data_IF_051756645374
#
_entry.id   IF_051756645374
#
_cell.length_a   1.000
_cell.length_b   1.000
_cell.length_c   1.000
_cell.angle_alpha   90.00
_cell.angle_beta   90.00
_cell.angle_gamma   90.00
#
_symmetry.space_group_name_H-M   'P 1'
#
loop_
_entity.id
_entity.type
_entity.pdbx_description
1 polymer ?
#
# COMPACT_ATOMS: atom_id res chain seq x y z
N UNK A 1 -13.56 26.31 15.13
CA UNK A 1 -12.01 26.24 15.89
C UNK A 1 -11.92 24.75 15.83
N UNK A 2 -11.14 24.60 15.34
CA UNK A 2 -10.48 22.72 15.36
C UNK A 2 -9.26 22.69 16.03
N UNK A 3 -9.20 21.91 17.28
CA UNK A 3 -7.05 22.07 17.19
C UNK A 3 -6.46 21.11 16.75
N UNK A 4 -5.46 21.72 16.26
CA UNK A 4 -4.32 20.64 15.47
C UNK A 4 -4.20 19.32 16.31
N UNK A 5 -4.64 18.33 15.87
CA UNK A 5 -4.18 16.59 16.32
C UNK A 5 -3.20 16.34 17.25
N UNK A 6 -2.09 17.60 16.26
CA UNK A 6 -0.61 17.99 17.39
C UNK A 6 -0.52 17.91 18.76
N UNK A 7 -1.67 19.47 19.07
CA UNK A 7 -1.62 20.04 20.35
C UNK A 7 -2.32 19.16 21.25
N UNK A 8 -3.20 18.11 20.80
CA UNK A 8 -4.30 17.38 21.59
C UNK A 8 -3.69 15.77 22.13
N UNK A 9 -2.07 16.15 21.94
CA UNK A 9 -1.25 14.55 22.26
C UNK A 9 -0.39 15.41 23.58
N UNK A 10 -0.23 16.45 23.77
CA UNK A 10 0.36 17.39 25.20
C UNK A 10 -0.66 17.02 26.36
N UNK A 11 -0.45 16.70 27.20
CA UNK A 11 -0.57 16.64 28.48
C UNK A 11 -1.10 18.10 29.05
N UNK A 12 -0.23 18.93 28.76
CA UNK A 12 -0.41 19.95 29.83
C UNK A 12 -0.48 20.96 28.76
N UNK A 13 -0.89 20.66 27.51
CA UNK A 13 -2.15 21.34 26.61
C UNK A 13 -3.15 21.42 26.71
N UNK A 14 -3.68 19.69 27.00
CA UNK A 14 -4.94 18.66 27.46
C UNK A 14 -5.65 19.89 28.89
N UNK A 15 -4.20 20.05 30.22
CA UNK A 15 -4.99 20.05 31.06
C UNK A 15 -5.26 21.87 31.11
N UNK A 16 -4.75 22.76 30.66
CA UNK A 16 -4.77 23.83 30.12
C UNK A 16 -6.23 24.27 29.80
N UNK A 17 -6.70 23.41 28.93
CA UNK A 17 -7.91 23.08 27.99
C UNK A 17 -9.10 22.18 29.23
N UNK A 18 -8.90 21.99 30.18
CA UNK A 18 -9.85 21.26 31.04
C UNK A 18 -10.01 19.75 30.73
N UNK A 19 -9.23 19.25 29.58
CA UNK A 19 -9.50 17.99 28.98
C UNK A 19 -8.76 16.68 29.54
N UNK A 20 -9.58 15.67 29.65
CA UNK A 20 -9.00 14.77 30.36
C UNK A 20 -7.70 13.97 29.55
N UNK A 21 -6.81 13.55 30.36
CA UNK A 21 -5.49 13.42 30.40
C UNK A 21 -5.54 12.43 28.78
N UNK A 22 -4.35 11.97 28.09
CA UNK A 22 -4.16 10.74 27.27
C UNK A 22 -4.54 9.58 27.67
N UNK A 23 -5.17 8.62 27.52
CA UNK A 23 -5.16 7.40 27.73
C UNK A 23 -3.55 7.02 27.18
N UNK A 24 -3.20 6.25 28.51
CA UNK A 24 -2.54 5.06 28.07
C UNK A 24 -2.44 4.23 27.03
N UNK A 25 -1.19 3.71 26.32
CA UNK A 25 -1.19 2.88 25.58
C UNK A 25 -1.90 1.69 26.11
N UNK A 26 -2.94 0.63 25.58
CA UNK A 26 -3.68 -0.60 25.94
C UNK A 26 -2.38 -1.48 26.63
N UNK A 27 -2.20 -1.93 27.49
CA UNK A 27 -1.47 -3.47 27.78
C UNK A 27 -0.89 -4.16 26.77
N UNK A 28 -0.33 -4.65 26.10
CA UNK A 28 -0.05 -6.25 25.28
C UNK A 28 -0.97 -7.41 25.35
N UNK A 29 -1.76 -7.74 26.81
CA UNK A 29 -2.50 -8.42 26.88
C UNK A 29 -3.73 -8.07 26.61
N UNK A 30 -3.98 -7.04 26.20
CA UNK A 30 -5.29 -6.69 26.01
C UNK A 30 -5.78 -7.24 24.77
N UNK A 31 -6.63 -7.91 24.20
CA UNK A 31 -7.47 -8.35 23.44
C UNK A 31 -8.04 -7.73 22.75
N UNK A 32 -8.63 -7.13 23.39
CA UNK A 32 -9.63 -5.87 22.57
C UNK A 32 -9.08 -4.87 21.47
N UNK A 33 -8.06 -4.57 22.57
CA UNK A 33 -7.13 -3.70 22.04
C UNK A 33 -6.03 -3.74 20.71
N UNK A 34 -5.64 -5.19 20.72
CA UNK A 34 -4.81 -5.65 19.67
C UNK A 34 -5.77 -5.61 18.32
N UNK A 35 -7.03 -6.46 18.37
CA UNK A 35 -7.64 -5.62 17.12
C UNK A 35 -7.87 -4.54 16.55
N UNK A 36 -7.38 -3.54 17.18
CA UNK A 36 -7.33 -2.25 16.57
C UNK A 36 -6.01 -1.93 15.76
N UNK A 37 -6.17 -1.54 14.49
CA UNK A 37 -5.15 -1.10 13.56
C UNK A 37 -4.50 0.15 13.58
N UNK A 38 -3.33 0.96 12.95
CA UNK A 38 -3.24 2.18 13.00
C UNK A 38 -3.76 3.25 12.53
N UNK A 39 -4.50 2.82 11.49
CA UNK A 39 -5.58 3.16 10.46
C UNK A 39 -6.72 3.86 10.94
N UNK A 40 -7.69 3.21 11.49
CA UNK A 40 -8.94 3.27 12.39
C UNK A 40 -9.28 2.21 13.30
N UNK A 41 -10.14 2.45 14.35
CA UNK A 41 -10.66 1.38 14.99
C UNK A 41 -11.95 0.47 14.10
N UNK A 42 -12.09 0.68 13.12
CA UNK A 42 -12.93 0.59 12.12
C UNK A 42 -12.45 -0.34 10.94
N UNK A 43 -10.90 -0.58 10.62
CA UNK A 43 -10.41 -0.92 9.50
C UNK A 43 -10.06 -2.48 9.77
N UNK A 44 -11.33 -3.14 9.53
CA UNK A 44 -11.57 -4.48 9.46
C UNK A 44 -10.63 -5.13 8.44
N UNK A 45 -10.45 -6.90 8.37
CA UNK A 45 -9.91 -7.39 7.68
C UNK A 45 -11.11 -7.80 6.26
N UNK A 46 -10.70 -7.55 5.14
CA UNK A 46 -11.59 -7.54 4.21
C UNK A 46 -11.12 -8.89 3.00
N UNK A 47 -12.18 -9.38 2.76
CA UNK A 47 -11.99 -10.20 1.29
C UNK A 47 -12.13 -9.16 0.21
N UNK A 48 -11.07 -9.30 -0.67
CA UNK A 48 -11.01 -7.74 -1.48
C UNK A 48 -10.93 -8.78 -3.08
N UNK A 49 -11.80 -8.07 -3.87
CA UNK A 49 -12.20 -8.47 -5.29
C UNK A 49 -12.70 -7.09 -5.77
N UNK A 50 -11.96 -6.62 -7.15
CA UNK A 50 -12.88 -5.61 -7.95
C UNK A 50 -12.31 -5.98 -9.35
N UNK A 51 -12.94 -4.41 -9.94
CA UNK A 51 -13.12 -4.90 -11.48
C UNK A 51 -12.80 -3.58 -11.85
N UNK A 52 -11.29 -2.97 -12.31
CA UNK A 52 -11.31 -1.65 -12.73
C UNK A 52 -11.35 -1.18 -13.57
N UNK A 53 -11.52 0.08 -14.70
CA UNK A 53 -11.26 0.35 -15.54
C UNK A 53 -10.70 1.86 -16.00
N UNK A 54 -9.80 1.99 -16.80
CA UNK A 54 -9.10 2.92 -17.59
C UNK A 54 -9.27 3.44 -18.63
N UNK A 55 -8.53 4.25 -19.18
CA UNK A 55 -8.17 4.73 -20.87
C UNK A 55 -7.71 3.10 -21.42
N UNK A 56 -8.16 3.10 -22.32
CA UNK A 56 -7.26 2.26 -23.67
C UNK A 56 -5.55 2.08 -23.46
N UNK A 57 -5.30 2.89 -22.96
CA UNK A 57 -3.78 3.22 -23.14
C UNK A 57 -2.93 3.16 -21.69
N UNK A 58 -4.24 3.17 -20.70
CA UNK A 58 -3.34 2.64 -19.52
C UNK A 58 -3.85 1.83 -18.59
N UNK A 59 -2.87 1.80 -17.74
CA UNK A 59 -2.64 0.30 -16.97
C UNK A 59 -3.55 0.83 -15.82
N UNK A 60 -4.58 0.51 -14.93
CA UNK A 60 -5.02 0.64 -13.61
C UNK A 60 -4.40 -0.68 -12.87
N UNK A 61 -4.20 -0.27 -11.60
CA UNK A 61 -3.83 -1.19 -10.94
C UNK A 61 -5.01 -0.95 -9.40
N UNK A 62 -5.23 -2.39 -8.86
CA UNK A 62 -5.59 -2.62 -7.60
C UNK A 62 -4.70 -3.42 -6.61
N UNK A 63 -5.16 -3.78 -5.43
CA UNK A 63 -4.82 -4.83 -4.49
C UNK A 63 -4.87 -6.07 -5.69
N UNK A 64 -4.46 -6.83 -4.78
CA UNK A 64 -4.48 -8.70 -5.59
C UNK A 64 -3.43 -8.92 -6.77
N UNK A 65 -3.80 -9.97 -6.75
CA UNK A 65 -3.61 -10.99 -8.79
C UNK A 65 -4.13 -10.56 -9.53
N UNK A 66 -3.66 -10.09 -10.47
CA UNK A 66 -4.57 -9.45 -12.41
C UNK A 66 -5.08 -11.39 -12.30
N UNK A 67 -6.40 -11.42 -12.60
CA UNK A 67 -7.09 -12.60 -13.00
C UNK A 67 -7.48 -12.84 -14.33
N UNK A 68 -7.84 -11.34 -14.94
CA UNK A 68 -8.43 -10.95 -16.14
C UNK A 68 -8.26 -9.54 -17.00
N UNK A 69 -7.96 -9.31 -18.18
CA UNK A 69 -7.43 -8.34 -18.55
C UNK A 69 -8.41 -8.49 -19.70
N UNK A 70 -8.92 -6.89 -20.18
CA UNK A 70 -9.99 -6.88 -21.70
C UNK A 70 -9.90 -5.79 -21.87
N UNK A 71 -10.09 -5.05 -23.22
CA UNK A 71 -10.82 -3.82 -23.57
C UNK A 71 -12.06 -4.17 -24.20
N UNK A 72 -13.24 -3.64 -23.59
CA UNK A 72 -14.56 -3.07 -23.99
C UNK A 72 -15.31 -1.95 -24.44
N UNK A 73 -15.75 -1.17 -24.84
CA UNK A 73 -16.20 0.29 -25.35
C UNK A 73 -14.85 1.36 -24.88
N UNK A 74 -13.80 0.88 -25.93
CA UNK A 74 -12.91 1.77 -25.64
C UNK A 74 -12.12 2.01 -23.97
N UNK A 75 -12.68 1.17 -23.20
CA UNK A 75 -11.79 1.08 -22.27
C UNK A 75 -11.02 -0.12 -22.08
N UNK A 76 -10.33 -0.24 -20.76
CA UNK A 76 -9.00 -1.51 -20.29
C UNK A 76 -9.61 -1.73 -19.33
N UNK A 77 -10.08 -2.65 -19.19
CA UNK A 77 -10.43 -3.55 -18.25
C UNK A 77 -9.62 -4.17 -17.07
N UNK A 78 -9.53 -4.11 -15.96
CA UNK A 78 -8.67 -5.27 -14.92
C UNK A 78 -9.26 -5.54 -13.87
N UNK A 79 -9.72 -7.21 -13.53
CA UNK A 79 -10.04 -7.92 -12.77
C UNK A 79 -8.39 -8.22 -11.66
N UNK A 80 -8.77 -8.06 -10.55
CA UNK A 80 -8.44 -8.42 -9.74
C UNK A 80 -8.66 -9.00 -8.19
N UNK A 81 -8.18 -10.09 -7.69
CA UNK A 81 -8.47 -10.51 -6.74
C UNK A 81 -7.33 -11.11 -5.90
N UNK A 82 -7.80 -10.42 -4.26
CA UNK A 82 -6.55 -11.01 -3.31
C UNK A 82 -7.01 -12.94 -3.29
N UNK A 83 -5.92 -13.26 -2.63
CA UNK A 83 -6.26 -14.80 -1.82
C UNK A 83 -6.31 -14.85 -0.40
N UNK A 84 -6.28 -13.72 0.01
CA UNK A 84 -5.81 -14.15 1.69
C UNK A 84 -6.80 -12.42 1.79
N UNK A 85 -7.21 -11.99 3.18
CA UNK A 85 -7.95 -11.18 3.36
C UNK A 85 -6.66 -9.99 3.64
N UNK A 86 -7.10 -9.05 3.48
CA UNK A 86 -6.54 -7.79 3.92
C UNK A 86 -7.07 -6.48 4.65
N UNK A 87 -6.00 -5.64 5.26
CA UNK A 87 -6.91 -4.58 5.54
C UNK A 87 -7.86 -3.66 5.06
N UNK A 88 -8.68 -2.95 5.27
CA UNK A 88 -9.45 -2.23 4.05
C UNK A 88 -8.81 -0.65 4.41
N UNK A 89 -7.69 -1.03 3.78
CA UNK A 89 -6.56 0.21 3.42
C UNK A 89 -5.73 -0.01 2.19
N UNK A 90 -5.94 0.87 1.12
CA UNK A 90 -5.10 0.34 -0.32
C UNK A 90 -5.77 1.87 -0.89
N UNK A 91 -5.18 1.37 -2.52
CA UNK A 91 -4.96 2.71 -2.95
C UNK A 91 -5.21 1.52 -4.75
N UNK A 92 -5.75 2.28 -5.84
CA UNK A 92 -6.15 2.51 -7.24
C UNK A 92 -5.08 3.25 -7.62
N UNK A 93 -4.15 3.13 -8.46
CA UNK A 93 -3.59 3.45 -9.57
C UNK A 93 -3.84 3.35 -10.80
N UNK A 94 -3.74 4.80 -11.71
CA UNK A 94 -3.90 4.59 -12.95
C UNK A 94 -3.10 5.45 -13.91
N UNK A 95 -2.17 4.94 -14.59
CA UNK A 95 -1.13 5.52 -15.72
C UNK A 95 -1.37 5.45 -17.01
N UNK A 96 -0.56 5.74 -18.30
CA UNK A 96 0.50 5.17 -19.57
C UNK A 96 1.30 4.05 -18.58
N UNK A 97 1.76 3.14 -17.91
CA UNK A 97 2.72 2.36 -17.37
C UNK A 97 3.69 1.80 -18.23
N UNK A 98 5.07 1.60 -18.16
CA UNK A 98 5.66 0.84 -18.39
C UNK A 98 5.97 0.17 -17.26
N UNK A 99 6.24 -1.25 -17.31
CA UNK A 99 6.32 -2.28 -16.60
C UNK A 99 7.85 -3.45 -16.36
N UNK A 100 8.54 -3.05 -15.54
CA UNK A 100 9.64 -3.77 -15.51
C UNK A 100 9.42 -5.31 -14.61
N UNK A 101 9.93 -6.20 -15.08
CA UNK A 101 9.40 -7.49 -14.12
C UNK A 101 10.52 -7.98 -13.84
N UNK A 102 10.25 -8.76 -12.71
CA UNK A 102 11.33 -9.54 -12.36
C UNK A 102 10.70 -10.75 -11.10
N UNK A 103 11.65 -11.64 -10.54
CA UNK A 103 11.31 -12.61 -9.46
C UNK A 103 12.02 -12.89 -8.77
N UNK A 104 12.13 -12.96 -7.18
CA UNK A 104 12.34 -13.67 -6.05
C UNK A 104 11.87 -14.63 -5.32
N UNK A 105 12.54 -15.88 -5.70
CA UNK A 105 11.32 -17.04 -5.05
C UNK A 105 10.33 -17.20 -5.79
N UNK A 106 9.37 -17.43 -4.96
CA UNK A 106 7.90 -17.57 -5.52
C UNK A 106 7.22 -16.22 -5.65
N UNK A 107 7.92 -15.07 -5.58
CA UNK A 107 7.19 -13.99 -5.43
C UNK A 107 7.63 -12.99 -6.70
N UNK A 108 6.36 -12.67 -7.37
CA UNK A 108 6.80 -11.64 -8.93
C UNK A 108 7.06 -10.46 -8.45
N UNK A 109 7.98 -10.09 -9.18
CA UNK A 109 8.18 -8.11 -8.60
C UNK A 109 7.92 -7.49 -9.96
N UNK A 110 7.55 -6.27 -9.74
CA UNK A 110 6.88 -5.79 -10.52
C UNK A 110 7.00 -3.95 -10.22
N UNK A 111 7.87 -3.73 -10.94
CA UNK A 111 8.00 -2.23 -11.00
C UNK A 111 6.85 -1.16 -12.14
N UNK A 112 6.14 -0.61 -11.81
CA UNK A 112 5.61 0.34 -12.56
C UNK A 112 6.31 2.25 -12.72
N UNK A 113 6.36 2.31 -14.29
CA UNK A 113 7.26 3.56 -14.05
C UNK A 113 6.67 4.21 -15.49
N UNK A 114 7.13 5.74 -15.46
CA UNK A 114 7.07 6.46 -16.71
C UNK A 114 8.00 6.51 -17.43
N UNK A 115 7.41 6.24 -18.44
CA UNK A 115 8.40 6.40 -19.69
C UNK A 115 9.38 7.23 -19.86
N UNK A 116 10.31 7.07 -20.25
CA UNK A 116 11.89 8.40 -19.53
C UNK A 116 12.39 8.00 -17.98
N UNK A 117 11.79 6.99 -16.97
CA UNK A 117 12.43 6.84 -15.93
C UNK A 117 13.27 5.46 -15.51
N UNK A 118 13.89 5.59 -16.53
CA UNK A 118 14.41 3.64 -16.58
C UNK A 118 15.44 3.91 -15.74
N UNK A 119 16.50 4.72 -15.31
CA UNK A 119 17.54 4.61 -15.41
C UNK A 119 18.13 4.06 -13.91
N UNK A 120 16.83 3.77 -13.09
CA UNK A 120 17.05 3.23 -11.72
C UNK A 120 16.68 2.04 -11.37
N UNK A 121 15.97 1.09 -12.76
CA UNK A 121 15.14 -0.21 -12.56
C UNK A 121 15.80 -1.19 -12.24
N UNK A 122 17.21 -1.34 -12.60
CA UNK A 122 18.01 -2.47 -12.03
C UNK A 122 18.43 -2.34 -10.47
N UNK A 123 18.39 -1.03 -10.14
CA UNK A 123 19.00 -0.76 -9.02
C UNK A 123 17.50 -1.04 -7.80
N UNK A 124 16.38 -0.28 -7.91
CA UNK A 124 15.21 -0.66 -7.27
C UNK A 124 14.82 -2.17 -7.20
N UNK A 125 14.80 -3.12 -8.31
CA UNK A 125 14.92 -4.08 -8.44
C UNK A 125 15.45 -5.15 -7.38
N UNK A 126 16.65 -4.53 -7.50
CA UNK A 126 18.12 -5.32 -6.56
C UNK A 126 17.63 -5.09 -5.15
N UNK A 127 17.01 -3.56 -5.06
CA UNK A 127 17.13 -3.93 -3.62
C UNK A 127 15.04 -3.86 -3.11
N UNK A 128 14.45 -4.08 -4.19
CA UNK A 128 13.16 -5.66 -3.59
C UNK A 128 14.01 -6.58 -3.60
N UNK A 129 14.61 -7.06 -3.86
CA UNK A 129 15.01 -8.40 -3.44
C UNK A 129 15.92 -8.62 -2.67
N UNK A 130 16.60 -8.03 -2.27
CA UNK A 130 17.39 -7.66 -0.98
C UNK A 130 16.41 -7.16 0.33
N UNK A 131 15.62 -6.25 0.01
CA UNK A 131 14.59 -6.35 1.63
C UNK A 131 13.88 -7.50 1.54
N UNK A 132 13.43 -8.24 0.45
CA UNK A 132 12.45 -9.41 0.96
C UNK A 132 12.67 -10.38 1.72
N UNK A 133 14.78 -10.45 1.15
CA UNK A 133 15.49 -11.48 1.58
C UNK A 133 15.63 -11.20 3.21
N UNK A 134 15.86 -10.06 3.38
CA UNK A 134 16.40 -9.24 4.70
C UNK A 134 15.31 -9.58 5.89
N UNK A 135 14.19 -9.13 5.27
CA UNK A 135 12.83 -9.34 6.08
C UNK A 135 12.29 -10.71 6.32
N UNK A 136 13.03 -11.57 5.25
CA UNK A 136 11.83 -12.86 5.15
C UNK A 136 13.31 -13.73 6.50
N UNK A 137 14.00 -13.41 6.30
CA UNK A 137 15.36 -13.99 6.87
C UNK A 137 15.44 -13.94 8.66
N UNK A 138 15.22 -12.43 8.74
CA UNK A 138 15.13 -11.67 10.09
C UNK A 138 13.78 -11.65 11.36
N UNK A 139 12.80 -11.81 9.92
CA UNK A 139 11.27 -10.85 10.30
C UNK A 139 10.49 -12.12 10.60
N UNK A 140 10.06 -12.16 9.27
CA UNK A 140 8.89 -13.01 8.86
C UNK A 140 9.12 -13.24 7.38
N UNK A 141 8.38 -14.81 7.04
CA UNK A 141 8.52 -14.83 5.34
C UNK A 141 7.67 -13.57 4.90
N UNK A 142 7.86 -13.49 3.55
CA UNK A 142 6.84 -12.25 2.89
C UNK A 142 5.66 -12.91 2.35
N UNK A 143 4.56 -12.55 3.13
CA UNK A 143 3.04 -12.83 2.65
C UNK A 143 2.50 -13.35 1.61
N UNK A 144 2.99 -12.44 0.50
CA UNK A 144 2.34 -12.11 -0.97
C UNK A 144 3.03 -12.79 -2.01
N UNK A 145 2.27 -13.27 -3.16
CA UNK A 145 3.38 -13.83 -3.85
C UNK A 145 3.71 -13.05 -5.25
N UNK A 146 2.79 -11.73 -5.26
CA UNK A 146 3.46 -10.67 -5.62
C UNK A 146 4.36 -9.04 -4.76
N UNK A 147 5.17 -8.94 -5.67
CA UNK A 147 5.27 -6.97 -5.01
C UNK A 147 5.68 -6.42 -5.80
N UNK A 148 4.84 -5.28 -6.05
CA UNK A 148 4.35 -3.92 -7.01
C UNK A 148 5.12 -2.97 -6.61
N UNK A 149 6.18 -1.85 -7.15
CA UNK A 149 6.41 -0.64 -6.79
C UNK A 149 5.71 0.33 -8.54
N UNK A 150 4.94 0.90 -7.15
CA UNK A 150 4.02 1.97 -8.64
C UNK A 150 4.77 3.34 -8.36
N UNK A 151 5.35 4.31 -9.65
CA UNK A 151 5.94 5.35 -9.71
C UNK A 151 4.36 6.29 -9.59
N UNK A 152 4.33 7.41 -8.91
CA UNK A 152 3.40 8.49 -9.51
C UNK A 152 3.91 9.71 -9.28
N UNK A 153 3.00 10.94 -9.75
CA UNK A 153 3.96 12.22 -10.13
C UNK A 153 4.61 13.00 -8.49
N UNK A 154 5.45 13.55 -8.43
CA UNK A 154 6.26 14.10 -7.47
C UNK A 154 5.09 15.58 -6.76
N UNK A 155 4.66 15.49 -8.22
CA UNK A 155 4.09 17.41 -7.62
C UNK A 155 2.33 16.73 -7.30
N UNK A 156 2.19 16.01 -6.81
CA UNK A 156 1.14 15.16 -5.33
C UNK A 156 1.97 15.01 -4.53
N UNK A 157 3.21 15.54 -4.08
CA UNK A 157 3.80 15.04 -3.05
C UNK A 157 4.73 13.77 -3.11
N UNK A 158 5.79 14.33 -1.83
CA UNK A 158 6.70 13.25 -1.81
C UNK A 158 6.69 12.17 -0.40
N UNK A 159 6.51 11.12 -0.99
CA UNK A 159 6.25 9.57 0.10
C UNK A 159 5.94 8.28 -0.67
N UNK A 160 6.31 7.46 0.23
CA UNK A 160 5.67 6.04 -0.20
C UNK A 160 4.84 5.48 0.76
N UNK A 161 3.40 4.56 0.27
CA UNK A 161 3.10 4.03 1.27
C UNK A 161 3.17 2.68 0.89
N UNK A 162 3.19 1.69 1.68
CA UNK A 162 3.37 0.35 1.66
C UNK A 162 1.38 0.00 2.07
N UNK A 163 0.89 -0.61 0.94
CA UNK A 163 -0.19 -1.31 0.74
C UNK A 163 -0.39 -2.82 0.30
N UNK A 164 -0.99 -3.89 0.68
CA UNK A 164 -0.59 -5.43 0.36
C UNK A 164 -0.56 -4.93 -1.15
N UNK A 165 0.66 -6.16 -1.16
CA UNK A 165 1.25 -6.31 -2.16
C UNK A 165 1.52 -5.03 -2.98
N UNK A 166 1.73 -3.79 -3.20
CA UNK A 166 1.71 -3.07 -3.83
C UNK A 166 2.20 -0.96 -2.84
N UNK A 167 3.35 -1.02 -3.73
CA UNK A 167 3.91 0.22 -2.91
C UNK A 167 3.80 1.53 -3.98
N UNK A 168 3.50 2.15 -3.82
CA UNK A 168 2.89 3.46 -4.04
C UNK A 168 4.18 4.32 -4.19
N UNK A 169 5.07 5.55 -4.63
CA UNK A 169 5.98 6.11 -4.18
C UNK A 169 6.47 7.22 -5.42
N UNK A 170 6.73 8.06 -5.05
CA UNK A 170 7.52 9.52 -5.74
C UNK A 170 8.72 9.87 -5.64
#
# INVERSE_FOLDING_TARGET
LGYSGGELRDDKTREKYDLPPNKLKPHPSDSTALGNTYISNDSDWIDFEAVVSTSKDQIAIAPGYLQKEWIEDDRRYFHYKMDSKILNFYAFNSADYQVARDKWNDVNLEIYYHKGHEYNLDRMMKGMKAALQYCSENFSPYQHKQARIIEFPRTSGTFAQSFPNTIPFS
#
